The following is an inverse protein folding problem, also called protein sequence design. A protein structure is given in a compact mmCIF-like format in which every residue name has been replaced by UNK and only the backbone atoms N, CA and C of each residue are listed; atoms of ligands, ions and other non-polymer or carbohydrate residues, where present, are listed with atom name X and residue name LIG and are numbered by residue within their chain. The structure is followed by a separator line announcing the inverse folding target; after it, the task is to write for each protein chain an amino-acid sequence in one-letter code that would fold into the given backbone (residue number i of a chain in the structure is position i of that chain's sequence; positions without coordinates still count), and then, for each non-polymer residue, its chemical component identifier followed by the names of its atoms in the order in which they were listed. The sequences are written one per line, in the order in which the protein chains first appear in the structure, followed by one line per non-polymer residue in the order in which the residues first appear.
data_IF_612513480962
#
_entry.id   IF_612513480962
#
_cell.length_a   1.000
_cell.length_b   1.000
_cell.length_c   1.000
_cell.angle_alpha   90.00
_cell.angle_beta   90.00
_cell.angle_gamma   90.00
#
_symmetry.space_group_name_H-M   'P 1'
#
loop_
_entity.id
_entity.type
_entity.pdbx_description
1 polymer ?
#
# COMPACT_ATOMS: atom_id res chain seq x y z
N UNK A 1 1.52 3.07 -7.05
CA UNK A 1 2.61 2.79 -8.15
C UNK A 1 4.18 3.18 -7.91
N UNK A 2 5.24 2.85 -7.93
CA UNK A 2 6.31 3.00 -7.83
C UNK A 2 7.71 2.22 -9.20
N UNK A 3 9.09 3.11 -9.38
CA UNK A 3 9.76 2.63 -10.54
C UNK A 3 9.75 1.34 -9.98
N UNK A 4 9.29 0.42 -8.93
CA UNK A 4 9.91 -0.75 -8.40
C UNK A 4 8.53 -1.45 -8.86
N UNK A 5 7.54 -1.07 -9.20
CA UNK A 5 6.51 -1.43 -9.18
C UNK A 5 5.18 -1.36 -8.20
N UNK A 6 4.20 -2.21 -7.73
CA UNK A 6 3.72 -2.31 -6.37
C UNK A 6 4.07 -2.34 -5.36
N UNK A 7 4.51 -1.54 -4.77
CA UNK A 7 5.27 -1.92 -2.97
C UNK A 7 4.06 -2.21 -1.85
N UNK A 8 4.17 -3.26 -0.91
CA UNK A 8 3.35 -3.60 0.35
C UNK A 8 4.55 -2.87 1.24
N UNK A 9 4.80 -2.07 2.14
CA UNK A 9 5.59 -1.95 3.51
C UNK A 9 4.90 -2.91 4.29
N UNK A 10 5.05 -3.76 4.59
CA UNK A 10 5.64 -4.98 5.73
C UNK A 10 5.77 -4.46 7.52
N UNK A 11 6.80 -3.48 6.76
CA UNK A 11 7.32 -3.37 8.10
C UNK A 11 6.70 -2.07 9.30
N UNK A 12 6.06 -1.52 8.26
CA UNK A 12 4.72 -0.67 8.57
C UNK A 12 3.69 -1.22 9.40
N UNK A 13 3.05 -2.44 8.35
CA UNK A 13 1.82 -2.99 9.21
C UNK A 13 2.43 -3.74 10.70
N UNK A 14 3.68 -4.30 10.10
CA UNK A 14 3.93 -5.08 12.13
C UNK A 14 4.43 -4.11 12.49
N UNK A 15 4.70 -2.62 12.61
CA UNK A 15 5.29 -1.68 13.67
C UNK A 15 3.82 -1.61 14.33
N UNK A 16 2.54 -1.51 13.48
CA UNK A 16 1.38 -0.84 13.65
C UNK A 16 0.03 -2.37 14.66
N UNK A 17 0.61 -3.03 14.42
CA UNK A 17 0.11 -4.22 14.29
C UNK A 17 0.71 -5.46 14.84
N UNK A 18 -0.02 -6.93 15.70
CA UNK A 18 0.56 -8.21 15.68
C UNK A 18 -0.40 -9.39 15.59
N UNK A 19 -1.44 -8.85 14.68
CA UNK A 19 -2.44 -9.36 14.27
C UNK A 19 -2.69 -9.27 12.95
N UNK A 20 -2.83 -10.35 12.29
CA UNK A 20 -2.68 -9.86 10.61
C UNK A 20 -3.76 -10.64 10.06
N UNK A 21 -5.32 -10.31 9.75
CA UNK A 21 -5.88 -11.17 9.00
C UNK A 21 -5.84 -11.07 7.00
N UNK A 22 -5.70 -11.53 6.70
CA UNK A 22 -5.02 -11.60 5.29
C UNK A 22 -6.21 -12.00 3.93
N UNK A 23 -6.86 -11.31 3.71
CA UNK A 23 -7.89 -11.88 2.48
C UNK A 23 -6.81 -12.25 1.22
N UNK A 24 -6.81 -13.25 0.84
CA UNK A 24 -6.54 -14.15 -0.43
C UNK A 24 -7.51 -13.71 -1.35
N UNK A 25 -7.34 -13.05 -2.22
CA UNK A 25 -8.80 -12.46 -3.36
C UNK A 25 -8.29 -12.08 -4.69
N UNK A 26 -7.93 -13.16 -5.93
CA UNK A 26 -7.23 -12.46 -6.63
C UNK A 26 -7.93 -11.60 -7.96
N UNK A 27 -9.14 -11.39 -7.23
CA UNK A 27 -10.32 -10.65 -7.93
C UNK A 27 -10.47 -9.66 -7.24
N UNK A 28 -10.20 -9.12 -6.18
CA UNK A 28 -10.48 -8.15 -5.25
C UNK A 28 -11.90 -7.66 -5.01
N UNK A 29 -12.85 -8.84 -5.45
CA UNK A 29 -14.26 -8.52 -5.43
C UNK A 29 -14.83 -8.35 -3.66
N UNK A 30 -14.28 -9.86 -3.31
CA UNK A 30 -14.92 -10.46 -2.04
C UNK A 30 -14.77 -9.20 -0.83
N UNK A 31 -12.99 -9.06 -1.11
CA UNK A 31 -11.78 -8.52 0.01
C UNK A 31 -12.40 -7.47 -0.14
N UNK A 32 -12.94 -6.30 -0.93
CA UNK A 32 -13.34 -4.84 -1.25
C UNK A 32 -14.36 -5.04 -0.19
N UNK A 33 -15.85 -5.73 -0.30
CA UNK A 33 -16.85 -5.86 0.52
C UNK A 33 -16.44 -6.28 1.79
N UNK A 34 -15.67 -7.23 2.11
CA UNK A 34 -15.43 -7.62 3.95
C UNK A 34 -14.51 -5.88 4.14
N UNK A 35 -13.90 -5.36 3.60
CA UNK A 35 -13.07 -4.13 4.20
C UNK A 35 -13.83 -3.02 4.48
N UNK A 36 -15.00 -2.90 3.12
CA UNK A 36 -15.86 -1.80 3.73
C UNK A 36 -17.00 -2.40 5.31
N UNK A 37 -17.26 -3.13 5.45
CA UNK A 37 -18.16 -3.95 6.30
C UNK A 37 -17.35 -3.86 7.85
N UNK A 38 -15.74 -3.42 7.69
CA UNK A 38 -14.86 -4.00 8.83
C UNK A 38 -14.89 -2.22 8.95
N UNK A 39 -14.60 -1.23 8.00
CA UNK A 39 -14.56 0.00 8.44
C UNK A 39 -15.56 0.61 8.69
N UNK A 40 -16.84 0.23 8.78
CA UNK A 40 -17.84 0.56 8.99
C UNK A 40 -17.89 0.04 10.19
N UNK A 41 -18.18 -1.31 11.04
CA UNK A 41 -17.89 -1.37 12.03
C UNK A 41 -17.16 -0.92 13.05
N UNK A 42 -15.66 -0.65 12.53
CA UNK A 42 -14.88 -0.10 13.40
C UNK A 42 -14.79 1.55 14.04
N UNK A 43 -15.55 2.21 12.72
CA UNK A 43 -15.74 3.40 12.99
C UNK A 43 -16.83 3.38 13.74
N UNK A 44 -17.73 2.78 13.52
CA UNK A 44 -19.03 3.28 14.23
C UNK A 44 -18.71 2.45 15.93
N UNK A 45 -17.56 1.99 16.14
CA UNK A 45 -17.25 1.29 17.67
C UNK A 45 -16.32 2.70 18.05
N UNK A 46 -15.92 3.09 17.04
CA UNK A 46 -15.37 4.49 17.90
C UNK A 46 -14.02 4.70 17.91
N UNK A 47 -13.10 3.41 17.01
CA UNK A 47 -11.79 3.16 16.51
C UNK A 47 -11.32 3.94 15.59
N UNK A 48 -10.14 4.38 16.02
CA UNK A 48 -9.07 5.29 14.98
C UNK A 48 -8.41 4.31 14.08
N UNK A 49 -8.66 3.97 12.50
CA UNK A 49 -8.55 3.42 11.37
C UNK A 49 -7.60 4.14 10.66
N UNK A 50 -6.43 3.54 9.93
CA UNK A 50 -5.47 3.56 8.84
C UNK A 50 -5.90 2.90 7.91
N UNK A 51 -6.45 3.49 6.62
CA UNK A 51 -6.93 3.25 5.52
C UNK A 51 -5.91 3.04 4.47
N UNK A 52 -5.57 2.37 3.98
CA UNK A 52 -4.43 2.27 2.86
C UNK A 52 -5.50 2.01 1.13
N UNK A 53 -5.61 2.81 0.62
CA UNK A 53 -6.42 2.70 -0.60
C UNK A 53 -5.34 2.49 -1.52
N UNK A 54 -6.42 1.59 -2.57
CA UNK A 54 -5.74 0.50 -3.82
C UNK A 54 -5.56 1.48 -4.91
N UNK A 55 -4.03 1.34 -5.32
CA UNK A 55 -2.98 2.56 -6.00
C UNK A 55 -3.82 2.49 -7.56
N UNK A 56 -4.69 1.38 -7.96
CA UNK A 56 -5.36 1.60 -8.75
C UNK A 56 -6.43 2.43 -9.33
N UNK A 57 -7.21 2.33 -7.92
CA UNK A 57 -8.53 3.15 -7.45
C UNK A 57 -8.84 3.45 -6.31
N UNK A 58 -8.10 4.30 -5.89
CA UNK A 58 -7.65 5.34 -4.57
C UNK A 58 -9.01 5.71 -4.57
N UNK A 59 -10.22 5.98 -5.02
CA UNK A 59 -11.48 6.63 -4.94
C UNK A 59 -12.83 5.60 -4.24
N UNK A 60 -12.20 4.37 -4.64
CA UNK A 60 -13.71 3.38 -4.83
C UNK A 60 -13.07 1.79 -4.02
N UNK A 61 -12.13 1.97 -3.59
CA UNK A 61 -11.34 0.30 -3.44
C UNK A 61 -10.31 0.57 -2.15
N UNK A 62 -10.56 -0.26 -0.87
CA UNK A 62 -9.59 -0.07 0.37
C UNK A 62 -9.14 -1.17 -0.17
N UNK A 63 -7.63 -1.32 0.21
CA UNK A 63 -6.79 -2.73 0.37
C UNK A 63 -6.19 -3.00 1.69
N UNK A 64 -6.40 -2.21 2.35
CA UNK A 64 -5.74 -2.42 3.66
C UNK A 64 -6.34 -1.71 4.61
N UNK A 65 -6.85 -2.34 6.24
CA UNK A 65 -7.44 -1.29 7.24
C UNK A 65 -6.51 -1.52 8.39
N UNK A 66 -5.89 -1.02 9.18
CA UNK A 66 -5.41 -0.88 10.49
C UNK A 66 -5.90 -0.40 11.21
N UNK A 67 -5.85 -1.24 12.36
CA UNK A 67 -6.68 -0.94 14.12
C UNK A 67 -5.94 -0.78 14.68
N UNK A 68 -4.87 0.32 14.88
CA UNK A 68 -3.87 0.16 16.04
C UNK A 68 -3.90 0.02 17.35
N UNK A 69 -5.14 0.47 17.96
CA UNK A 69 -5.72 0.78 19.19
C UNK A 69 -6.32 -1.17 19.64
N UNK A 70 -6.19 -1.34 18.66
CA UNK A 70 -6.54 -3.02 18.70
C UNK A 70 -5.07 -4.24 18.01
N UNK A 71 -4.35 -3.28 17.92
CA UNK A 71 -3.16 -4.03 17.11
C UNK A 71 -3.58 -5.35 16.19
N UNK A 72 -4.14 -4.66 15.54
CA UNK A 72 -4.80 -5.60 14.55
C UNK A 72 -4.80 -5.08 13.27
N UNK A 73 -4.83 -5.93 12.05
CA UNK A 73 -4.55 -5.39 10.66
C UNK A 73 -5.57 -5.92 9.52
N UNK A 74 -6.05 -5.75 9.05
CA UNK A 74 -6.51 -6.75 7.44
C UNK A 74 -6.28 -6.34 6.28
N UNK A 75 -5.90 -7.00 5.51
CA UNK A 75 -5.02 -6.95 5.19
C UNK A 75 -5.51 -7.87 3.35
N UNK A 76 -5.43 -7.26 2.30
CA UNK A 76 -5.57 -8.09 0.59
C UNK A 76 -4.06 -8.71 0.54
N UNK A 77 -4.08 -9.57 -0.34
CA UNK A 77 -2.93 -10.21 -1.06
C UNK A 77 -3.57 -11.24 -2.03
N UNK A 78 -2.79 -10.59 -3.32
CA UNK A 78 -3.08 -10.80 -4.35
C UNK A 78 -1.97 -11.16 -5.65
N UNK A 79 -2.06 -11.75 -6.61
CA UNK A 79 -0.98 -11.54 -7.48
C UNK A 79 0.05 -10.18 -7.50
N UNK A 80 -0.65 -9.17 -7.71
CA UNK A 80 -0.08 -7.85 -7.55
C UNK A 80 1.02 -7.38 -6.60
N UNK A 81 0.22 -8.16 -5.28
CA UNK A 81 0.68 -7.23 -4.20
C UNK A 81 1.04 -8.65 -3.68
N UNK A 82 1.90 -9.00 -2.96
CA UNK A 82 2.33 -10.47 -1.84
C UNK A 82 2.14 -9.70 -0.56
N UNK A 83 1.49 -10.37 0.69
CA UNK A 83 1.51 -10.29 1.89
C UNK A 83 2.14 -11.98 2.30
N UNK A 84 3.00 -11.39 3.21
CA UNK A 84 3.62 -12.66 3.74
C UNK A 84 4.32 -12.17 5.31
N UNK A 85 3.40 -11.95 6.63
CA UNK A 85 3.47 -11.73 8.10
C UNK A 85 3.69 -13.09 8.54
N UNK A 86 4.58 -13.19 9.71
CA UNK A 86 4.49 -13.97 10.54
C UNK A 86 3.29 -14.49 11.30
N UNK A 87 2.51 -15.21 11.51
CA UNK A 87 1.20 -15.22 12.23
C UNK A 87 0.26 -15.13 11.94
N UNK A 88 0.07 -14.91 10.22
CA UNK A 88 -0.90 -14.12 10.06
C UNK A 88 -2.56 -14.96 9.22
N UNK A 89 -3.03 -15.24 9.51
CA UNK A 89 -4.38 -15.33 9.28
C UNK A 89 -4.69 -15.45 8.29
N UNK A 90 -5.18 -16.17 7.15
CA UNK A 90 -5.55 -16.35 5.66
C UNK A 90 -7.26 -16.65 5.39
N UNK A 91 -7.63 -15.80 5.00
CA UNK A 91 -8.93 -16.36 4.56
C UNK A 91 -8.97 -15.93 2.75
N UNK A 92 -9.44 -17.43 2.37
CA UNK A 92 -9.27 -17.70 1.18
C UNK A 92 -10.73 -17.48 0.07
N UNK A 93 -10.97 -15.99 0.07
CA UNK A 93 -12.11 -15.20 -1.21
C UNK A 93 -12.42 -16.42 -1.89
N UNK A 94 -11.71 -17.00 -2.91
CA UNK A 94 -12.49 -18.08 -3.45
C UNK A 94 -13.62 -19.10 -3.03
N UNK A 95 -13.24 -19.36 -1.75
CA UNK A 95 -14.64 -20.08 -1.28
C UNK A 95 -15.76 -19.36 -1.23
N UNK A 96 -15.81 -17.93 -1.69
CA UNK A 96 -17.28 -17.19 -1.67
C UNK A 96 -17.56 -17.45 -2.50
N UNK A 97 -17.12 -17.31 -4.12
CA UNK A 97 -17.40 -17.19 -5.58
C UNK A 97 -18.16 -18.50 -5.77
N UNK A 98 -19.06 -17.87 -7.10
CA UNK A 98 -19.66 -19.56 -7.47
C UNK A 98 -19.04 -19.47 -8.84
N UNK A 99 -18.29 -20.81 -8.49
CA UNK A 99 -17.30 -21.87 -9.59
C UNK A 99 -17.88 -22.04 -11.03
N UNK A 100 -18.86 -22.05 -10.90
CA UNK A 100 -19.93 -22.72 -12.09
C UNK A 100 -19.86 -21.10 -12.71
N UNK A 101 -20.68 -20.35 -12.27
CA UNK A 101 -20.65 -19.05 -13.23
C UNK A 101 -19.25 -18.29 -13.82
N UNK A 102 -18.18 -18.45 -12.68
CA UNK A 102 -17.29 -18.02 -12.60
C UNK A 102 -16.38 -18.85 -14.46
N UNK A 103 -16.87 -20.21 -14.04
CA UNK A 103 -15.67 -20.67 -15.12
C UNK A 103 -16.62 -20.35 -16.68
N UNK A 104 -17.78 -19.72 -16.90
CA UNK A 104 -18.11 -19.17 -18.39
C UNK A 104 -17.23 -18.01 -18.43
N UNK A 105 -16.52 -17.15 -17.58
CA UNK A 105 -15.97 -16.12 -17.59
C UNK A 105 -14.31 -16.30 -17.97
N UNK A 106 -13.81 -17.53 -17.57
CA UNK A 106 -12.31 -17.49 -17.67
C UNK A 106 -11.47 -17.08 -18.84
N UNK A 107 -11.93 -17.22 -19.74
CA UNK A 107 -11.37 -16.86 -20.86
C UNK A 107 -11.24 -15.23 -20.90
N UNK A 108 -12.22 -14.42 -21.04
CA UNK A 108 -12.70 -13.19 -20.34
C UNK A 108 -11.39 -12.62 -19.00
N UNK A 109 -11.65 -13.28 -18.05
CA UNK A 109 -10.70 -12.98 -16.80
C UNK A 109 -9.17 -13.20 -17.49
N UNK A 110 -8.61 -14.07 -18.02
CA UNK A 110 -7.12 -14.36 -18.52
C UNK A 110 -7.00 -13.22 -19.60
N UNK A 111 -7.62 -12.71 -20.20
CA UNK A 111 -6.93 -11.87 -21.22
C UNK A 111 -7.20 -10.80 -19.94
N UNK A 112 -8.05 -10.22 -19.27
CA UNK A 112 -7.89 -9.03 -18.51
C UNK A 112 -6.73 -8.96 -17.36
N UNK A 113 -6.43 -10.29 -17.37
CA UNK A 113 -5.36 -10.29 -16.24
C UNK A 113 -3.98 -9.94 -16.97
N UNK A 114 -3.90 -10.60 -18.50
CA UNK A 114 -2.75 -10.47 -19.57
C UNK A 114 -2.61 -8.63 -19.33
N UNK A 115 -3.45 -8.16 -20.19
CA UNK A 115 -3.70 -6.77 -20.09
C UNK A 115 -3.15 -5.76 -19.47
N UNK A 116 -3.66 -6.07 -18.38
CA UNK A 116 -3.76 -5.50 -16.81
C UNK A 116 -1.52 -5.81 -16.78
N UNK A 117 -1.25 -6.96 -16.66
CA UNK A 117 -0.12 -6.95 -16.35
C UNK A 117 0.77 -6.27 -17.67
N UNK A 118 0.47 -6.33 -18.38
CA UNK A 118 1.25 -5.77 -19.47
C UNK A 118 1.21 -4.09 -19.34
N UNK A 119 0.13 -4.00 -19.28
CA UNK A 119 -0.09 -2.09 -18.26
C UNK A 119 0.41 -1.29 -17.64
N UNK A 120 0.74 -2.45 -16.32
CA UNK A 120 1.25 -2.35 -15.40
C UNK A 120 2.95 -2.42 -14.97
N UNK A 121 3.56 -3.40 -16.24
CA UNK A 121 5.02 -2.88 -16.81
C UNK A 121 5.35 -1.80 -16.97
N UNK A 122 4.55 -1.31 -18.53
CA UNK A 122 4.72 -0.83 -19.00
C UNK A 122 4.54 1.36 -18.26
N UNK A 123 3.58 0.82 -17.38
CA UNK A 123 3.09 2.03 -16.51
C UNK A 123 4.73 1.75 -15.04
N UNK A 124 5.19 0.80 -14.19
CA UNK A 124 6.38 0.75 -14.15
C UNK A 124 7.78 1.23 -14.45
N UNK A 125 8.09 0.97 -16.20
CA UNK A 125 8.65 1.61 -17.03
C UNK A 125 9.06 2.90 -17.46
N UNK A 126 7.45 3.44 -17.24
CA UNK A 126 7.46 4.89 -17.67
C UNK A 126 7.86 5.51 -16.04
N UNK A 127 7.49 5.46 -15.10
CA UNK A 127 7.77 5.74 -13.66
C UNK A 127 9.89 5.57 -13.26
N UNK A 128 9.99 4.63 -13.80
CA UNK A 128 11.53 4.44 -13.58
C UNK A 128 12.49 5.48 -14.35
N UNK A 129 11.84 5.71 -15.55
CA UNK A 129 12.64 6.75 -16.90
C UNK A 129 12.01 8.21 -16.44
N UNK A 130 10.76 8.73 -15.47
CA UNK A 130 10.53 9.87 -14.70
C UNK A 130 11.71 10.14 -13.62
N UNK A 131 11.35 8.64 -12.31
CA UNK A 131 12.57 8.91 -11.46
C UNK A 131 14.34 9.45 -12.20
N UNK A 132 14.51 8.51 -12.87
CA UNK A 132 15.84 8.79 -13.97
C UNK A 132 16.28 10.00 -14.27
N UNK A 133 15.33 11.28 -14.75
CA UNK A 133 15.31 12.45 -15.16
C UNK A 133 15.42 13.50 -13.77
N UNK A 134 14.40 12.85 -13.11
CA UNK A 134 14.25 13.48 -11.75
C UNK A 134 16.06 13.50 -10.66
N UNK A 135 16.12 12.15 -10.65
CA UNK A 135 17.58 11.89 -10.70
C UNK A 135 18.38 13.09 -11.24
N UNK A 136 18.34 13.24 -12.06
CA UNK A 136 19.35 14.07 -13.31
C UNK A 136 19.05 15.34 -13.07
N UNK A 137 17.93 15.62 -12.72
CA UNK A 137 17.43 17.11 -12.65
C UNK A 137 18.13 17.39 -10.74
N UNK A 138 17.92 16.79 -9.85
CA UNK A 138 19.07 16.33 -8.43
C UNK A 138 19.57 17.04 -8.33
N UNK A 139 20.84 16.75 -9.37
CA UNK A 139 22.05 16.89 -9.36
C UNK A 139 22.44 18.61 -9.86
N UNK A 140 21.88 18.67 -10.32
CA UNK A 140 22.01 20.47 -10.98
C UNK A 140 21.40 21.52 -9.63
N UNK A 141 20.18 21.24 -8.68
CA UNK A 141 20.30 21.64 -7.62
C UNK A 141 21.27 21.12 -6.49
N UNK A 142 21.79 20.03 -6.28
CA UNK A 142 22.75 20.10 -5.24
C UNK A 142 23.69 21.07 -5.07
N UNK A 143 24.40 21.49 -6.29
CA UNK A 143 24.96 22.37 -6.51
C UNK A 143 25.16 23.96 -6.13
N UNK A 144 23.75 24.41 -5.65
CA UNK A 144 23.18 25.48 -5.57
C UNK A 144 22.24 26.26 -4.56
N UNK A 145 22.27 24.31 -3.36
CA UNK A 145 21.61 24.56 -2.17
C UNK A 145 22.28 24.14 -1.09
N UNK A 146 22.42 25.35 -0.19
CA UNK A 146 22.78 25.37 1.25
C UNK A 146 22.68 24.27 2.07
N UNK A 147 22.72 23.25 1.82
CA UNK A 147 22.49 22.71 2.87
C UNK A 147 22.97 22.52 4.21
N UNK A 148 24.19 23.63 4.96
CA UNK A 148 23.65 23.89 6.69
C UNK A 148 22.93 25.21 6.79
N UNK A 149 22.22 25.95 5.84
CA UNK A 149 21.08 26.80 5.98
C UNK A 149 20.10 25.51 5.70
N UNK A 150 20.14 24.16 5.10
CA UNK A 150 19.03 23.48 5.39
C UNK A 150 18.51 22.54 6.65
N UNK A 151 20.15 22.51 7.43
CA UNK A 151 19.67 21.56 8.68
C UNK A 151 19.64 22.66 9.55
N UNK A 152 19.65 23.91 9.52
CA UNK A 152 19.63 24.62 10.49
C UNK A 152 17.86 25.23 10.58
N UNK A 153 17.25 25.35 9.11
CA UNK A 153 15.87 25.18 9.49
C UNK A 153 14.60 24.02 9.53
N UNK A 154 15.59 22.79 9.20
CA UNK A 154 15.03 21.65 10.51
C UNK A 154 15.14 21.68 11.38
N UNK A 155 15.99 22.14 12.16
CA UNK A 155 16.71 22.34 13.78
C UNK A 155 15.34 22.47 14.14
N UNK A 156 15.37 24.16 13.79
CA UNK A 156 14.31 24.71 14.10
C UNK A 156 13.12 24.92 14.06
N UNK A 157 11.99 23.73 12.94
CA UNK A 157 11.67 23.48 12.48
C UNK A 157 11.24 22.17 13.87
N UNK A 158 11.77 21.13 13.96
CA UNK A 158 12.17 20.16 14.94
C UNK A 158 11.82 20.83 16.79
N UNK A 159 12.65 21.74 16.71
CA UNK A 159 12.19 22.63 18.35
C UNK A 159 10.93 23.04 18.30
N UNK A 160 10.60 23.65 17.41
CA UNK A 160 9.17 24.28 17.72
C UNK A 160 7.83 23.12 17.70
N UNK A 161 8.35 22.15 17.13
CA UNK A 161 7.19 20.33 17.49
C UNK A 161 7.80 19.83 18.51
N UNK A 162 8.47 19.93 19.68
CA UNK A 162 9.19 19.13 20.71
C UNK A 162 9.57 18.21 20.41
N UNK A 163 10.28 18.01 19.39
CA UNK A 163 10.91 16.94 18.45
C UNK A 163 12.46 16.86 19.35
N UNK A 164 12.96 16.07 19.27
CA UNK A 164 15.03 15.98 19.57
C UNK A 164 14.98 16.11 17.75
N UNK A 165 16.47 16.83 17.51
CA UNK A 165 16.91 16.83 16.68
C UNK A 165 17.22 15.40 15.87
N UNK A 166 17.27 15.12 15.09
CA UNK A 166 17.55 13.91 14.44
C UNK A 166 19.03 13.87 14.85
N UNK A 167 20.04 12.92 15.23
CA UNK A 167 21.24 12.65 15.35
C UNK A 167 22.11 12.81 13.87
N UNK A 168 23.60 13.68 14.19
CA UNK A 168 24.12 13.88 12.60
C UNK A 168 24.22 11.91 11.86
N UNK A 169 24.33 10.79 12.70
CA UNK A 169 24.57 9.37 12.12
C UNK A 169 23.83 8.68 11.39
N UNK A 170 22.70 9.61 10.93
CA UNK A 170 20.89 8.70 10.03
C UNK A 170 21.46 8.61 8.71
#
# INVERSE_FOLDING_TARGET
MTPKGEVFYQHTAQALADRFIVFRDEYGAVSRLLLELIRAEALARGYHIITCPCAMHPEDKIDHILIPELRLAFLTDNRWHRVQLPGMQAVRCTRFLDRENLAGYRARLRFNERAAAELLEQATALMAQAKSCHDELETYYRTTVDFAQVDEAAARCAELFGLEAPSPDC
#
